data_IF_500632673014
#
_entry.id   IF_500632673014
#
_cell.length_a   1.000
_cell.length_b   1.000
_cell.length_c   1.000
_cell.angle_alpha   90.00
_cell.angle_beta   90.00
_cell.angle_gamma   90.00
#
_symmetry.space_group_name_H-M   'P 1'
#
loop_
_entity.id
_entity.type
_entity.pdbx_description
1 polymer ?
#
# COMPACT_ATOMS: atom_id res chain seq x y z
N UNK A 1 -6.15 36.96 -15.94
CA UNK A 1 -5.97 35.74 -14.94
C UNK A 1 -4.91 35.06 -15.35
N UNK A 2 -3.66 34.69 -14.38
CA UNK A 2 -3.03 33.92 -14.54
C UNK A 2 -3.37 32.44 -13.97
N UNK A 3 -2.82 31.76 -14.83
CA UNK A 3 -3.48 29.94 -14.77
C UNK A 3 -2.21 29.61 -13.71
N UNK A 4 -2.66 29.61 -12.52
CA UNK A 4 -1.57 28.94 -11.35
C UNK A 4 -1.82 27.73 -11.04
N UNK A 5 -2.17 26.69 -12.51
CA UNK A 5 -2.10 25.31 -12.42
C UNK A 5 -0.81 24.16 -12.84
N UNK A 6 0.19 25.00 -11.98
CA UNK A 6 1.24 24.43 -12.17
C UNK A 6 2.20 24.92 -10.88
N UNK A 7 1.87 23.97 -9.43
CA UNK A 7 3.30 23.90 -8.62
C UNK A 7 2.08 23.20 -7.40
N UNK A 8 1.66 22.20 -8.01
CA UNK A 8 1.79 21.20 -6.72
C UNK A 8 3.20 20.49 -7.01
N UNK A 9 4.19 20.68 -6.24
CA UNK A 9 5.42 19.69 -6.44
C UNK A 9 5.41 18.30 -6.57
N UNK A 10 5.51 17.49 -7.55
CA UNK A 10 5.91 16.02 -7.16
C UNK A 10 6.27 15.51 -6.25
N UNK A 11 5.87 15.48 -5.11
CA UNK A 11 6.71 15.10 -3.88
C UNK A 11 6.23 13.28 -4.14
N UNK A 12 7.45 12.61 -4.05
CA UNK A 12 7.57 11.22 -3.91
C UNK A 12 6.55 11.08 -2.55
N UNK A 13 6.14 9.67 -3.11
CA UNK A 13 5.96 9.13 -1.16
C UNK A 13 7.05 8.68 -0.60
N UNK A 14 8.36 7.99 -1.30
CA UNK A 14 9.36 8.07 -0.57
C UNK A 14 9.67 9.47 0.53
N UNK A 15 9.77 10.83 -0.49
CA UNK A 15 10.18 11.60 0.25
C UNK A 15 9.03 12.49 1.57
N UNK A 16 7.97 11.92 1.25
CA UNK A 16 6.95 12.51 2.20
C UNK A 16 6.87 11.51 3.45
N UNK A 17 7.00 9.90 3.63
CA UNK A 17 7.43 9.59 4.16
C UNK A 17 8.24 9.71 5.15
N UNK A 18 9.80 9.94 4.43
CA UNK A 18 10.81 10.83 5.03
C UNK A 18 10.47 11.54 6.17
N UNK A 19 10.02 12.48 5.53
CA UNK A 19 9.42 14.16 5.99
C UNK A 19 8.59 13.82 7.10
N UNK A 20 7.27 12.78 7.71
CA UNK A 20 6.21 12.60 8.23
C UNK A 20 7.70 11.74 9.32
N UNK A 21 8.20 10.55 8.98
CA UNK A 21 9.37 9.96 10.10
C UNK A 21 10.39 10.78 10.72
N UNK A 22 10.68 12.24 10.00
CA UNK A 22 11.31 13.07 10.78
C UNK A 22 10.81 13.92 11.85
N UNK A 23 9.59 14.11 11.54
CA UNK A 23 8.70 14.76 12.71
C UNK A 23 8.33 13.72 13.78
N UNK A 24 8.89 12.66 14.20
CA UNK A 24 9.14 11.61 15.06
C UNK A 24 7.43 10.90 14.67
N UNK A 25 6.81 10.91 14.08
CA UNK A 25 5.66 10.43 13.56
C UNK A 25 5.82 9.25 13.02
N UNK A 26 4.92 7.88 14.00
CA UNK A 26 4.81 6.85 13.12
C UNK A 26 4.35 6.78 11.88
N UNK A 27 5.16 6.03 10.82
CA UNK A 27 4.65 5.92 9.99
C UNK A 27 4.36 4.52 8.94
N UNK A 28 4.54 3.52 9.84
CA UNK A 28 4.40 2.56 9.96
C UNK A 28 2.97 1.78 9.07
N UNK A 29 1.71 2.74 9.91
CA UNK A 29 0.73 2.57 10.04
C UNK A 29 -0.08 3.59 9.43
N UNK A 30 0.65 4.74 8.60
CA UNK A 30 -0.21 5.80 8.10
C UNK A 30 -0.98 5.45 6.69
N UNK A 31 -2.26 6.59 6.68
CA UNK A 31 -2.76 6.83 5.01
C UNK A 31 -2.52 7.57 4.62
N UNK A 32 -1.76 7.20 3.00
CA UNK A 32 -1.16 7.93 2.07
C UNK A 32 -2.12 8.87 2.35
N UNK A 33 -2.80 10.38 1.59
CA UNK A 33 -3.23 11.33 1.35
C UNK A 33 -3.54 10.77 -0.76
N UNK A 34 -4.55 11.08 -0.50
CA UNK A 34 -5.26 10.59 -1.56
C UNK A 34 -4.81 10.86 -3.14
N UNK A 35 -3.93 11.98 -3.06
CA UNK A 35 -3.04 12.75 -4.03
C UNK A 35 -1.68 12.14 -4.40
N UNK A 36 -1.31 11.77 -3.27
CA UNK A 36 -0.03 10.67 -3.34
C UNK A 36 -0.18 9.18 -3.45
N UNK A 37 -1.46 8.85 -3.14
CA UNK A 37 -1.33 7.31 -3.55
C UNK A 37 -1.49 6.64 -4.61
N UNK A 38 -2.02 7.79 -6.10
CA UNK A 38 -2.77 6.99 -7.14
C UNK A 38 -1.74 7.53 -8.10
N UNK A 39 -0.83 8.37 -7.69
CA UNK A 39 0.12 8.99 -9.35
C UNK A 39 1.00 8.49 -9.26
N UNK A 40 1.93 7.87 -8.57
CA UNK A 40 3.28 6.98 -8.62
C UNK A 40 3.33 5.58 -8.69
N UNK A 41 3.58 5.28 -9.81
CA UNK A 41 4.26 4.15 -9.75
C UNK A 41 5.16 3.31 -9.00
N UNK A 42 5.40 2.28 -8.35
CA UNK A 42 5.98 1.85 -7.61
C UNK A 42 7.63 1.56 -8.31
N UNK A 43 8.50 1.70 -8.10
CA UNK A 43 9.97 1.13 -8.38
C UNK A 43 9.80 -0.48 -8.86
N UNK A 44 9.51 -1.07 -7.75
CA UNK A 44 9.00 -2.54 -7.81
C UNK A 44 8.21 -3.02 -6.81
N UNK A 45 7.39 -3.89 -7.23
CA UNK A 45 6.57 -4.86 -7.13
C UNK A 45 7.57 -6.00 -6.99
N UNK A 46 7.64 -6.42 -4.96
CA UNK A 46 8.96 -7.34 -4.98
C UNK A 46 7.60 -8.69 -4.31
N UNK A 47 6.28 -8.78 -3.88
CA UNK A 47 5.65 -9.96 -3.71
C UNK A 47 3.95 -9.34 -4.21
N UNK A 48 3.05 -10.63 -4.31
CA UNK A 48 1.75 -10.39 -4.57
C UNK A 48 1.25 -11.61 -4.36
N UNK A 49 0.64 -11.97 -4.36
CA UNK A 49 -0.44 -12.95 -4.08
C UNK A 49 -1.87 -12.62 -3.68
N UNK A 50 -3.07 -13.68 -4.47
CA UNK A 50 -4.59 -13.02 -4.28
C UNK A 50 -4.62 -14.68 -4.73
N UNK A 51 -5.98 -14.84 -3.30
CA UNK A 51 -6.54 -16.00 -3.35
C UNK A 51 -8.24 -15.90 -4.11
N UNK A 52 -8.08 -16.35 -5.57
CA UNK A 52 -8.84 -16.18 -6.34
C UNK A 52 -9.42 -17.57 -6.48
N UNK A 53 -10.87 -17.78 -5.67
CA UNK A 53 -11.06 -19.48 -5.69
C UNK A 53 -12.41 -19.37 -6.65
N UNK A 54 -12.78 -18.22 -7.20
CA UNK A 54 -14.03 -17.90 -7.96
C UNK A 54 -13.85 -17.52 -9.55
N UNK A 55 -12.77 -17.86 -9.77
CA UNK A 55 -12.05 -17.98 -10.96
C UNK A 55 -12.29 -16.23 -11.78
N UNK A 56 -11.83 -16.55 -12.91
CA UNK A 56 -11.77 -15.20 -13.63
C UNK A 56 -12.45 -14.44 -13.70
N UNK A 57 -13.83 -14.65 -13.61
CA UNK A 57 -15.42 -13.63 -13.80
C UNK A 57 -15.49 -13.63 -12.66
N UNK A 58 -15.19 -13.66 -11.71
CA UNK A 58 -15.92 -13.63 -9.85
C UNK A 58 -15.93 -12.09 -9.81
N UNK A 59 -16.88 -11.22 -9.78
CA UNK A 59 -16.91 -9.75 -9.19
C UNK A 59 -16.51 -9.61 -7.94
N UNK A 60 -16.22 -11.07 -6.89
CA UNK A 60 -16.13 -10.61 -5.49
C UNK A 60 -15.06 -10.35 -4.90
N UNK A 61 -14.40 -9.78 -4.05
CA UNK A 61 -13.98 -9.03 -3.48
C UNK A 61 -12.53 -9.81 -2.74
N UNK A 62 -11.65 -10.20 -3.62
CA UNK A 62 -10.76 -11.40 -3.18
C UNK A 62 -9.56 -11.22 -1.80
N UNK A 63 -9.32 -11.59 -1.08
CA UNK A 63 -8.31 -12.02 -0.42
C UNK A 63 -6.81 -11.25 -1.34
N UNK A 64 -6.38 -10.65 -0.65
CA UNK A 64 -4.78 -10.61 -1.50
C UNK A 64 -3.77 -10.02 -0.61
N UNK A 65 -1.99 -10.14 -0.78
CA UNK A 65 -1.44 -9.08 0.14
C UNK A 65 -0.52 -8.45 -0.84
N UNK A 66 0.03 -7.79 -1.38
CA UNK A 66 1.32 -7.15 -2.09
C UNK A 66 2.62 -6.30 -1.31
N UNK A 67 3.46 -6.49 -1.90
CA UNK A 67 4.50 -5.74 -1.28
C UNK A 67 5.50 -4.63 -2.32
N UNK A 68 5.07 -3.42 -2.66
CA UNK A 68 5.45 -2.46 -3.35
C UNK A 68 6.54 -1.49 -2.82
N UNK A 69 7.54 -1.29 -3.83
CA UNK A 69 8.75 -0.29 -3.28
C UNK A 69 8.96 1.09 -4.08
N UNK A 70 8.88 2.17 -2.96
CA UNK A 70 8.60 3.56 -3.49
C UNK A 70 9.73 4.02 -2.79
N UNK A 71 11.36 4.20 -3.71
CA UNK A 71 12.42 4.58 -2.98
C UNK A 71 13.08 3.86 -2.21
N UNK A 72 13.09 4.14 -0.93
CA UNK A 72 13.42 2.61 0.50
C UNK A 72 12.53 2.50 1.35
N UNK A 73 11.24 2.81 0.64
CA UNK A 73 10.40 2.42 1.37
C UNK A 73 9.64 1.23 0.63
N UNK A 74 8.96 0.27 1.75
CA UNK A 74 8.24 -1.06 1.69
C UNK A 74 6.82 -0.63 1.80
N UNK A 75 5.97 -0.73 0.84
CA UNK A 75 4.33 -0.51 1.38
C UNK A 75 4.02 -2.25 1.01
N UNK A 76 3.83 -2.51 2.26
CA UNK A 76 2.69 -3.78 2.13
C UNK A 76 1.40 -3.47 2.09
N UNK A 77 0.44 -3.97 1.87
CA UNK A 77 -1.04 -3.77 2.04
C UNK A 77 -1.62 -5.11 1.44
N UNK A 78 -3.00 -5.17 1.60
CA UNK A 78 -3.83 -6.59 1.66
C UNK A 78 -5.31 -6.49 2.16
N UNK A 79 -5.51 -7.65 1.69
CA UNK A 79 -7.20 -7.81 2.59
C UNK A 79 -6.92 -8.95 2.97
N UNK A 80 -7.44 -9.12 4.27
CA UNK A 80 -8.03 -10.49 5.06
C UNK A 80 -8.81 -11.28 4.47
N UNK A 81 -9.02 -12.67 4.34
CA UNK A 81 -10.05 -13.76 4.09
C UNK A 81 -11.11 -13.11 4.85
N UNK A 82 -12.68 -12.61 4.92
CA UNK A 82 -13.07 -12.32 5.48
C UNK A 82 -14.05 -13.96 6.12
N UNK A 83 -14.53 -13.65 7.42
CA UNK A 83 -14.70 -15.09 8.00
C UNK A 83 -16.53 -14.89 7.31
N UNK A 84 -17.38 -13.38 7.12
CA UNK A 84 -18.49 -13.39 7.04
C UNK A 84 -18.68 -12.29 5.91
N UNK A 85 -19.88 -12.75 5.54
CA UNK A 85 -20.42 -11.95 4.14
C UNK A 85 -20.95 -10.55 4.30
N UNK A 86 -20.97 -10.16 5.38
CA UNK A 86 -20.81 -8.62 5.72
C UNK A 86 -19.98 -7.60 6.50
N UNK A 87 -19.14 -9.02 6.83
CA UNK A 87 -18.15 -7.79 7.54
C UNK A 87 -17.23 -7.36 6.21
N UNK A 88 -17.01 -5.78 6.84
CA UNK A 88 -16.44 -5.05 5.71
C UNK A 88 -14.77 -4.98 5.73
N UNK A 89 -14.62 -5.65 4.28
CA UNK A 89 -12.69 -5.38 3.97
C UNK A 89 -12.42 -5.20 4.87
N UNK A 90 -11.81 -6.16 6.31
CA UNK A 90 -10.46 -5.84 6.56
C UNK A 90 -9.36 -5.58 6.18
N UNK A 91 -9.18 -4.15 5.65
CA UNK A 91 -7.75 -3.90 4.68
C UNK A 91 -6.77 -3.17 5.82
N UNK A 92 -5.48 -4.35 5.03
CA UNK A 92 -4.96 -3.83 6.36
C UNK A 92 -3.39 -2.98 5.60
N UNK A 93 -2.41 -2.38 5.96
CA UNK A 93 -1.32 -1.53 5.59
C UNK A 93 -0.24 -1.60 6.41
N UNK A 94 1.09 -1.51 5.71
CA UNK A 94 1.92 -1.24 6.38
C UNK A 94 3.18 -0.74 5.80
N UNK A 95 4.07 0.26 6.48
CA UNK A 95 4.69 0.72 5.78
C UNK A 95 6.52 -0.07 6.79
N UNK A 96 7.93 0.09 5.91
CA UNK A 96 8.93 -0.40 6.45
C UNK A 96 9.57 -0.04 5.38
N UNK A 97 10.89 0.13 6.27
CA UNK A 97 12.28 0.41 5.34
C UNK A 97 13.25 -1.13 5.31
N UNK A 98 12.57 -2.15 6.14
CA UNK A 98 13.38 -3.39 5.90
C UNK A 98 12.40 -4.24 4.59
N UNK A 99 13.00 -4.74 4.22
CA UNK A 99 12.42 -5.63 3.07
C UNK A 99 12.04 -7.16 3.68
N UNK A 100 12.55 -7.76 3.98
CA UNK A 100 12.85 -9.26 4.74
C UNK A 100 11.47 -8.82 5.68
N UNK A 101 11.39 -7.78 6.12
CA UNK A 101 10.15 -7.73 7.46
C UNK A 101 8.83 -7.46 6.58
N UNK A 102 8.94 -6.46 5.75
CA UNK A 102 7.99 -6.89 4.47
C UNK A 102 7.31 -7.81 4.03
N UNK A 103 8.33 -8.77 3.13
CA UNK A 103 7.83 -9.25 2.34
C UNK A 103 6.98 -10.26 4.13
N UNK A 104 8.05 -11.09 4.76
CA UNK A 104 7.12 -11.72 5.83
C UNK A 104 6.00 -11.04 6.37
N UNK A 105 5.63 -9.89 6.56
CA UNK A 105 4.57 -9.82 6.73
C UNK A 105 3.19 -10.16 6.06
N UNK A 106 3.85 -9.48 4.55
CA UNK A 106 3.11 -9.98 3.61
C UNK A 106 2.37 -11.34 3.38
N UNK A 107 3.25 -12.02 3.27
CA UNK A 107 2.57 -14.05 3.46
C UNK A 107 1.90 -14.28 4.88
N UNK A 108 2.39 -13.25 6.32
CA UNK A 108 1.59 -13.91 7.74
C UNK A 108 0.09 -13.60 7.07
N UNK A 109 -0.26 -12.65 6.31
CA UNK A 109 -1.16 -12.21 5.79
C UNK A 109 -2.37 -12.69 5.15
N UNK A 110 -1.75 -13.68 4.44
CA UNK A 110 -2.12 -14.60 3.28
C UNK A 110 -2.29 -16.43 2.78
N UNK A 111 -1.26 -16.44 4.11
CA UNK A 111 -0.93 -17.98 4.26
C UNK A 111 -1.50 -18.12 5.56
#
# INVERSE_FOLDING_TARGET
>A
MKNSFKQANEIKISDWLDKKAAEIFDVSQIVLPHDLSYDEVPDETIYFEEINQDGILSTADHPFSTVERFGHWYYCRGRNKGTDIQSSVLEWRFFTKDRDLAVKTARSHIE
#
